data_IF_103235517255
#
_entry.id   IF_103235517255
#
_cell.length_a   1.000
_cell.length_b   1.000
_cell.length_c   1.000
_cell.angle_alpha   90.00
_cell.angle_beta   90.00
_cell.angle_gamma   90.00
#
_symmetry.space_group_name_H-M   'P 1'
#
loop_
_entity.id
_entity.type
_entity.pdbx_description
1 polymer ?
#
# COMPACT_ATOMS: atom_id res chain seq x y z
N UNK A 1 0.16 19.86 12.22
CA UNK A 1 -0.45 20.22 10.96
C UNK A 1 -0.94 18.92 10.20
N UNK A 2 -2.07 18.81 10.05
CA UNK A 2 -2.66 17.25 9.87
C UNK A 2 -2.00 16.58 8.44
N UNK A 3 -0.96 16.00 8.34
CA UNK A 3 -0.89 14.95 7.51
C UNK A 3 -1.79 13.98 6.87
N UNK A 4 -2.52 14.04 7.12
CA UNK A 4 -4.12 13.23 7.28
C UNK A 4 -4.44 13.09 5.82
N UNK A 5 -4.30 13.95 5.10
CA UNK A 5 -4.67 14.21 3.74
C UNK A 5 -3.27 13.12 2.98
N UNK A 6 -2.65 13.33 2.92
CA UNK A 6 -1.47 12.63 2.85
C UNK A 6 -1.24 11.18 3.02
N UNK A 7 -1.87 11.51 4.11
CA UNK A 7 -1.75 10.19 5.07
C UNK A 7 -3.35 9.05 4.51
N UNK A 8 -3.87 9.45 4.07
CA UNK A 8 -5.19 9.18 3.11
C UNK A 8 -4.80 8.34 1.80
N UNK A 9 -3.26 9.26 1.36
CA UNK A 9 -2.93 9.72 0.12
C UNK A 9 -2.06 7.99 -0.11
N UNK A 10 -1.06 7.58 1.17
CA UNK A 10 -0.13 6.84 1.18
C UNK A 10 -0.86 5.09 1.55
N UNK A 11 -2.20 5.45 2.22
CA UNK A 11 -3.03 4.21 2.38
C UNK A 11 -3.19 3.96 1.27
N UNK A 12 -3.71 4.63 0.07
CA UNK A 12 -4.65 4.13 -0.94
C UNK A 12 -3.55 3.73 -2.31
N UNK A 13 -2.31 4.67 -2.24
CA UNK A 13 -1.07 3.84 -2.65
C UNK A 13 -0.90 2.19 -2.75
N UNK A 14 -0.59 2.47 -1.20
CA UNK A 14 -0.32 0.82 -0.76
C UNK A 14 -1.63 -0.22 -1.07
N UNK A 15 -2.56 0.96 -1.43
CA UNK A 15 -3.91 -0.65 -1.71
C UNK A 15 -3.95 -0.70 -3.08
N UNK A 16 -2.92 -0.17 -3.86
CA UNK A 16 -3.79 -0.06 -4.76
C UNK A 16 -4.72 0.66 -5.69
N UNK A 17 -5.60 1.75 -5.03
CA UNK A 17 -6.54 2.33 -5.37
C UNK A 17 -6.03 3.81 -5.70
N UNK A 18 -7.11 4.50 -6.84
CA UNK A 18 -6.44 5.92 -6.80
C UNK A 18 -6.74 6.88 -5.98
N UNK A 19 -5.45 7.62 -6.03
CA UNK A 19 -5.17 9.01 -4.85
C UNK A 19 -6.15 9.88 -5.40
N UNK A 20 -6.70 10.25 -3.61
CA UNK A 20 -7.74 11.25 -3.83
C UNK A 20 -7.34 12.85 -4.94
N UNK A 21 -8.25 13.32 -5.42
CA UNK A 21 -8.41 14.41 -5.72
C UNK A 21 -7.40 15.68 -5.73
N UNK A 22 -6.88 15.87 -4.71
CA UNK A 22 -6.00 17.16 -3.70
C UNK A 22 -4.86 16.73 -3.69
N UNK A 23 -4.51 15.10 -3.73
CA UNK A 23 -2.46 14.54 -3.64
C UNK A 23 -2.59 14.12 -4.93
N UNK A 24 -1.37 14.93 -5.55
CA UNK A 24 -0.90 14.20 -6.60
C UNK A 24 0.23 13.24 -6.16
N UNK A 25 0.34 11.88 -7.30
CA UNK A 25 1.86 11.34 -7.11
C UNK A 25 2.98 12.38 -6.51
N UNK A 26 3.69 13.44 -7.02
CA UNK A 26 4.22 13.74 -7.08
C UNK A 26 4.27 14.81 -5.72
N UNK A 27 3.37 15.44 -5.55
CA UNK A 27 2.92 16.00 -4.11
C UNK A 27 3.27 15.05 -3.10
N UNK A 28 2.64 13.49 -3.47
CA UNK A 28 3.10 12.69 -2.30
C UNK A 28 4.53 12.39 -2.28
N UNK A 29 5.55 12.16 -3.27
CA UNK A 29 6.69 11.65 -2.90
C UNK A 29 7.54 12.73 -2.14
N UNK A 30 7.65 13.99 -3.00
CA UNK A 30 7.88 15.15 -2.32
C UNK A 30 7.80 14.98 -0.64
N UNK A 31 6.53 15.00 -0.19
CA UNK A 31 6.26 14.72 1.01
C UNK A 31 7.26 13.82 2.07
N UNK A 32 7.32 12.79 1.32
CA UNK A 32 7.84 11.34 2.04
C UNK A 32 9.05 11.94 2.38
N UNK A 33 9.88 13.04 1.08
CA UNK A 33 11.63 13.37 1.34
C UNK A 33 11.37 14.59 2.99
N UNK A 34 10.04 15.22 2.79
CA UNK A 34 10.77 16.44 3.69
C UNK A 34 10.05 15.53 5.44
N UNK A 35 9.03 14.73 5.07
CA UNK A 35 7.97 14.00 6.31
C UNK A 35 8.76 12.98 6.82
N UNK A 36 9.73 12.49 7.47
CA UNK A 36 10.01 11.48 8.43
C UNK A 36 8.67 10.37 8.56
N UNK A 37 7.83 11.16 9.72
CA UNK A 37 6.90 10.28 10.12
C UNK A 37 6.21 9.75 9.14
N UNK A 38 5.40 10.33 7.84
CA UNK A 38 5.17 9.82 6.68
C UNK A 38 5.95 8.80 5.88
N UNK A 39 7.05 9.32 6.19
CA UNK A 39 8.10 8.07 5.21
C UNK A 39 8.56 7.11 6.43
N UNK A 40 8.39 7.05 7.33
CA UNK A 40 8.55 5.70 8.23
C UNK A 40 6.94 4.83 7.44
N UNK A 41 6.03 5.30 7.59
CA UNK A 41 4.63 4.56 8.07
C UNK A 41 4.16 4.42 6.34
N UNK A 42 4.65 4.84 5.22
CA UNK A 42 4.81 4.25 4.15
C UNK A 42 5.35 3.11 4.28
N UNK A 43 6.91 3.25 4.61
CA UNK A 43 7.90 1.32 4.58
C UNK A 43 7.05 0.56 5.45
N UNK A 44 6.10 1.09 6.65
CA UNK A 44 5.47 -0.26 7.83
C UNK A 44 4.64 -0.69 6.70
N UNK A 45 3.39 0.48 6.16
CA UNK A 45 2.25 -0.09 5.42
C UNK A 45 2.68 -1.04 4.12
N UNK A 46 3.91 -0.88 3.36
CA UNK A 46 4.29 -1.54 2.21
C UNK A 46 5.18 -2.88 2.69
N UNK A 47 5.35 -3.31 4.31
CA UNK A 47 5.92 -4.13 5.08
C UNK A 47 4.79 -5.22 5.33
N UNK A 48 3.65 -4.32 5.82
CA UNK A 48 2.45 -5.02 6.09
C UNK A 48 1.51 -6.01 5.12
N UNK A 49 1.34 -4.66 4.11
CA UNK A 49 0.72 -5.62 2.82
C UNK A 49 1.54 -6.66 1.91
N UNK A 50 3.20 -6.47 1.83
CA UNK A 50 3.93 -7.59 1.25
C UNK A 50 3.70 -9.01 2.38
N UNK A 51 3.83 -8.95 3.45
CA UNK A 51 3.86 -10.28 4.43
C UNK A 51 2.13 -10.36 4.55
N UNK A 52 0.57 -9.22 4.04
CA UNK A 52 -0.37 -9.89 4.05
C UNK A 52 -0.68 -10.77 2.56
N UNK A 53 -0.37 -10.28 1.47
CA UNK A 53 0.05 -10.71 0.54
C UNK A 53 0.68 -12.23 0.49
N UNK A 54 1.94 -12.58 1.06
CA UNK A 54 2.77 -13.79 1.65
C UNK A 54 1.50 -14.36 1.99
N UNK A 55 1.05 -14.10 3.65
CA UNK A 55 -0.20 -14.66 4.00
C UNK A 55 -1.43 -15.28 3.33
N UNK A 56 -1.62 -14.67 2.54
CA UNK A 56 -3.27 -14.95 0.97
C UNK A 56 -2.46 -16.13 0.37
N UNK A 57 -0.90 -15.41 -0.29
CA UNK A 57 -0.89 -17.03 -1.08
C UNK A 57 -0.45 -18.29 -0.41
N UNK A 58 -0.10 -18.07 0.73
CA UNK A 58 0.49 -19.06 1.52
C UNK A 58 -1.21 -20.16 2.25
N UNK A 59 -2.14 -19.53 2.02
CA UNK A 59 -3.11 -19.91 2.64
C UNK A 59 -4.04 -20.56 1.22
N UNK A 60 -3.86 -19.69 -0.20
CA UNK A 60 -4.22 -20.20 -1.03
C UNK A 60 -3.78 -21.57 -1.32
N UNK A 61 -4.75 -22.80 -1.55
CA UNK A 61 -3.83 -24.18 -1.64
C UNK A 61 -3.14 -24.68 -2.71
N UNK A 62 -2.06 -24.75 -2.93
CA UNK A 62 -1.73 -25.35 -4.20
C UNK A 62 -2.67 -26.97 -4.46
N UNK A 63 -3.79 -26.31 -5.36
CA UNK A 63 -4.97 -27.84 -4.98
C UNK A 63 -6.25 -27.63 -5.28
N UNK A 64 -6.21 -26.94 -6.61
CA UNK A 64 -7.33 -27.44 -7.75
C UNK A 64 -6.75 -27.92 -9.07
N UNK A 65 -6.40 -29.15 -8.76
CA UNK A 65 -6.04 -29.51 -10.13
C UNK A 65 -7.25 -29.42 -11.02
N UNK A 66 -7.24 -28.39 -12.26
CA UNK A 66 -8.28 -28.55 -13.61
C UNK A 66 -8.30 -30.01 -14.06
N UNK A 67 -9.49 -30.65 -13.56
CA UNK A 67 -9.77 -32.13 -14.00
C UNK A 67 -10.13 -31.95 -15.56
N UNK A 68 -8.98 -32.28 -16.33
CA UNK A 68 -9.02 -32.98 -17.36
C UNK A 68 -10.65 -34.18 -17.51
N UNK A 69 -11.31 -34.01 -18.59
CA UNK A 69 -12.15 -35.16 -19.26
C UNK A 69 -13.76 -34.73 -18.15
#
# INVERSE_FOLDING_TARGET
>A
MSCNHYRAAISARATGTPLPATVTEQALDHHLTSCLSCGRWSKHLTTLRAATDDLLRRRRPAGAPSKPV
#
